data_IF_199147501627
#
_entry.id   IF_199147501627
#
_cell.length_a   1.000
_cell.length_b   1.000
_cell.length_c   1.000
_cell.angle_alpha   90.00
_cell.angle_beta   90.00
_cell.angle_gamma   90.00
#
_symmetry.space_group_name_H-M   'P 1'
#
loop_
_entity.id
_entity.type
_entity.pdbx_description
1 polymer ?
#
# COMPACT_ATOMS: atom_id res chain seq x y z
N UNK A 1 -2.79 10.64 5.69
CA UNK A 1 -3.65 10.23 4.54
C UNK A 1 -4.51 8.94 4.72
N UNK A 2 -5.19 8.86 4.24
CA UNK A 2 -6.11 7.71 4.45
C UNK A 2 -6.23 6.57 3.29
N UNK A 3 -6.13 5.42 3.76
CA UNK A 3 -5.75 4.50 2.55
C UNK A 3 -6.74 4.41 1.25
N UNK A 4 -7.60 4.89 1.62
CA UNK A 4 -8.38 4.87 0.08
C UNK A 4 -7.60 6.18 -1.19
N UNK A 5 -7.41 7.04 -0.40
CA UNK A 5 -5.63 8.38 -0.86
C UNK A 5 -4.82 7.51 -1.53
N UNK A 6 -4.58 6.59 -0.38
CA UNK A 6 -3.05 5.86 -0.65
C UNK A 6 -3.02 4.97 -2.03
N UNK A 7 -4.27 4.20 -1.82
CA UNK A 7 -4.30 3.63 -3.41
C UNK A 7 -4.29 4.13 -4.38
N UNK A 8 -5.42 5.34 -4.28
CA UNK A 8 -5.53 5.85 -5.45
C UNK A 8 -4.16 6.61 -6.02
N UNK A 9 -2.82 6.51 -5.45
CA UNK A 9 -1.41 7.16 -6.00
C UNK A 9 -0.77 5.98 -6.31
N UNK A 10 -0.98 4.52 -6.24
CA UNK A 10 -0.52 3.53 -6.38
C UNK A 10 -0.16 3.41 -8.10
N UNK A 11 1.51 3.50 -8.40
CA UNK A 11 1.26 3.52 -9.63
C UNK A 11 2.75 2.66 -9.98
N UNK A 12 2.87 1.50 -10.98
CA UNK A 12 3.31 0.81 -11.07
C UNK A 12 4.82 1.35 -12.06
N UNK A 13 4.81 2.13 -12.90
CA UNK A 13 5.45 3.27 -13.72
C UNK A 13 5.65 3.83 -13.12
N UNK A 14 6.02 4.43 -11.88
CA UNK A 14 6.64 5.46 -11.31
C UNK A 14 7.68 5.11 -10.89
N UNK A 15 8.78 6.39 -11.18
CA UNK A 15 10.68 6.50 -11.08
C UNK A 15 10.80 5.49 -9.69
N UNK A 16 11.40 5.08 -9.16
CA UNK A 16 12.12 4.00 -8.33
C UNK A 16 12.10 4.42 -6.90
N UNK A 17 12.54 5.83 -6.99
CA UNK A 17 12.27 6.74 -5.68
C UNK A 17 11.13 7.06 -5.26
N UNK A 18 9.93 7.59 -5.94
CA UNK A 18 8.32 7.71 -5.55
C UNK A 18 7.71 6.70 -5.19
N UNK A 19 8.38 5.40 -5.85
CA UNK A 19 7.50 4.00 -5.48
C UNK A 19 8.38 3.37 -3.88
N UNK A 20 9.37 3.71 -3.35
CA UNK A 20 9.73 3.87 -2.20
C UNK A 20 8.94 4.98 -0.97
N UNK A 21 9.12 6.09 -1.36
CA UNK A 21 8.36 6.77 -1.07
C UNK A 21 7.21 6.18 -0.75
N UNK A 22 6.48 5.92 -1.78
CA UNK A 22 4.78 5.44 -1.69
C UNK A 22 4.37 4.23 -0.61
N UNK A 23 6.19 3.48 -0.73
CA UNK A 23 5.92 2.34 0.56
C UNK A 23 6.31 2.65 1.78
N UNK A 24 7.04 3.94 2.33
CA UNK A 24 7.28 4.24 3.39
C UNK A 24 5.68 4.98 4.06
N UNK A 25 4.87 5.78 3.12
CA UNK A 25 3.60 6.07 3.58
C UNK A 25 2.88 4.90 4.12
N UNK A 26 2.67 4.14 3.32
CA UNK A 26 2.36 3.23 3.33
C UNK A 26 2.09 2.22 4.55
N UNK A 27 3.73 1.70 4.47
CA UNK A 27 3.82 1.61 6.20
C UNK A 27 4.23 2.45 7.57
N UNK A 28 4.20 3.64 7.18
CA UNK A 28 3.02 4.88 8.26
C UNK A 28 2.32 4.48 8.50
N UNK A 29 1.34 4.41 7.32
CA UNK A 29 -0.44 4.46 7.66
C UNK A 29 -0.41 3.16 8.46
N UNK A 30 -0.06 2.02 8.31
CA UNK A 30 -0.27 0.69 8.90
C UNK A 30 0.25 0.07 10.04
N UNK A 31 1.56 1.25 10.67
CA UNK A 31 2.12 1.42 11.51
C UNK A 31 0.93 2.27 12.47
N UNK A 32 0.16 3.41 12.29
CA UNK A 32 -0.46 4.45 13.04
C UNK A 32 0.44 4.72 13.75
N UNK A 33 -0.13 5.14 15.29
CA UNK A 33 0.73 5.59 16.11
C UNK A 33 2.07 5.23 16.83
N UNK A 34 2.05 3.61 16.48
CA UNK A 34 3.23 2.57 16.98
C UNK A 34 2.55 1.86 18.51
N UNK A 35 1.31 2.73 19.29
CA UNK A 35 1.37 2.43 20.12
C UNK A 35 0.88 0.94 20.73
N UNK A 36 -0.25 0.63 19.80
CA UNK A 36 -0.69 -0.68 19.62
C UNK A 36 -0.56 -1.72 18.65
N UNK A 37 0.23 -2.69 18.66
CA UNK A 37 0.50 -3.50 17.55
C UNK A 37 -1.15 -4.28 17.09
N UNK A 38 -1.91 -4.31 17.63
CA UNK A 38 -2.99 -4.80 17.07
C UNK A 38 -3.78 -4.04 16.62
N UNK A 39 -3.70 -2.74 16.43
CA UNK A 39 -4.24 -2.05 15.73
C UNK A 39 -3.72 -1.51 14.16
N UNK A 40 -2.06 -1.67 14.41
CA UNK A 40 -1.72 -1.81 13.09
C UNK A 40 -1.52 -3.60 12.53
N UNK A 41 -2.37 -4.55 13.17
CA UNK A 41 -2.47 -5.80 11.97
C UNK A 41 -3.90 -5.47 11.47
N UNK A 42 -4.74 -4.74 12.40
CA UNK A 42 -6.02 -4.45 11.90
C UNK A 42 -6.00 -3.27 10.58
N UNK A 43 -4.85 -2.88 10.53
CA UNK A 43 -4.89 -2.04 9.10
C UNK A 43 -4.21 -2.64 7.86
N UNK A 44 -3.33 -3.70 8.35
CA UNK A 44 -2.83 -4.55 7.35
C UNK A 44 -3.98 -5.58 6.84
N UNK A 45 -5.13 -5.71 7.74
CA UNK A 45 -6.35 -6.54 7.36
C UNK A 45 -7.44 -5.67 6.35
N UNK A 46 -7.53 -4.08 7.34
CA UNK A 46 -8.16 -3.12 5.92
C UNK A 46 -7.43 -3.15 4.83
N UNK A 47 -6.26 -2.91 4.47
CA UNK A 47 -5.70 -2.74 3.42
C UNK A 47 -5.84 -4.05 2.43
N UNK A 48 -5.51 -5.46 2.89
CA UNK A 48 -5.54 -6.20 2.16
C UNK A 48 -7.15 -6.38 1.56
N UNK A 49 -7.83 -6.11 2.63
CA UNK A 49 -9.52 -6.05 2.12
C UNK A 49 -10.30 -5.38 1.17
N UNK A 50 -9.39 -3.61 1.11
CA UNK A 50 -9.64 -2.87 -0.15
C UNK A 50 -9.03 -3.03 -1.07
N UNK A 51 -7.62 -3.62 -1.16
CA UNK A 51 -6.99 -4.09 -2.42
C UNK A 51 -7.77 -5.21 -3.23
N UNK A 52 -8.13 -6.22 -2.57
CA UNK A 52 -9.17 -7.19 -2.52
C UNK A 52 -10.51 -7.58 -3.20
N UNK A 53 -11.33 -6.34 -2.83
CA UNK A 53 -12.68 -6.11 -2.64
C UNK A 53 -12.91 -5.75 -4.78
N UNK A 54 -12.02 -5.19 -5.30
CA UNK A 54 -11.37 -4.53 -6.32
C UNK A 54 -10.44 -5.04 -7.50
N UNK A 55 -11.10 -5.94 -8.20
CA UNK A 55 -10.33 -6.24 -9.33
C UNK A 55 -9.35 -5.67 -10.11
N UNK A 56 -9.56 -4.21 -10.19
CA UNK A 56 -8.60 -3.25 -10.83
C UNK A 56 -7.64 -3.00 -10.49
N UNK A 57 -7.79 -2.63 -8.35
CA UNK A 57 -6.88 -2.82 -7.51
C UNK A 57 -5.99 -3.83 -7.45
N UNK A 58 -6.77 -5.18 -7.67
CA UNK A 58 -5.64 -6.33 -7.42
C UNK A 58 -4.57 -6.63 -8.50
N UNK A 59 -5.08 -6.05 -9.75
CA UNK A 59 -4.06 -5.90 -10.88
C UNK A 59 -3.15 -4.98 -10.90
N UNK A 60 -3.61 -3.62 -10.61
CA UNK A 60 -2.51 -2.61 -10.26
C UNK A 60 -1.53 -2.96 -9.10
N UNK A 61 -1.52 -3.74 -8.03
CA UNK A 61 -1.49 -3.86 -6.82
C UNK A 61 -0.02 -5.24 -7.49
N UNK A 62 -0.62 -6.28 -8.17
CA UNK A 62 0.44 -7.06 -8.65
C UNK A 62 1.46 -6.48 -9.43
N UNK A 63 0.91 -5.37 -10.61
CA UNK A 63 2.09 -5.09 -11.05
C UNK A 63 3.26 -4.20 -10.85
N UNK A 64 2.58 -3.44 -9.13
CA UNK A 64 3.40 -2.31 -8.72
C UNK A 64 4.68 -3.58 -8.02
N UNK A 65 4.07 -4.61 -7.44
CA UNK A 65 5.31 -5.13 -6.30
C UNK A 65 5.75 -5.91 -7.72
N UNK A 66 5.61 -6.85 -8.32
CA UNK A 66 6.54 -7.27 -9.79
C UNK A 66 7.48 -5.99 -9.98
N UNK A 67 7.13 -4.91 -10.41
CA UNK A 67 7.57 -4.03 -10.74
C UNK A 67 9.02 -3.02 -9.77
N UNK A 68 8.36 -3.35 -8.41
CA UNK A 68 9.14 -3.06 -7.07
C UNK A 68 10.27 -4.35 -7.38
N UNK A 69 10.43 -5.41 -6.70
CA UNK A 69 10.68 -5.97 -6.70
C UNK A 69 11.54 -6.82 -7.60
N UNK A 70 11.45 -6.57 -9.29
CA UNK A 70 12.35 -6.68 -10.09
C UNK A 70 13.29 -5.46 -10.48
N UNK A 71 13.22 -4.93 -9.71
CA UNK A 71 14.09 -3.49 -10.00
C UNK A 71 15.61 -3.40 -9.28
#
# INVERSE_FOLDING_TARGET
MELPSLLRTLDPHAPLAQRHLWLIELLRWVRGDAKDPQTSVARVRELLDAVQDQPEWRARWHLWWQAFVSS
#
